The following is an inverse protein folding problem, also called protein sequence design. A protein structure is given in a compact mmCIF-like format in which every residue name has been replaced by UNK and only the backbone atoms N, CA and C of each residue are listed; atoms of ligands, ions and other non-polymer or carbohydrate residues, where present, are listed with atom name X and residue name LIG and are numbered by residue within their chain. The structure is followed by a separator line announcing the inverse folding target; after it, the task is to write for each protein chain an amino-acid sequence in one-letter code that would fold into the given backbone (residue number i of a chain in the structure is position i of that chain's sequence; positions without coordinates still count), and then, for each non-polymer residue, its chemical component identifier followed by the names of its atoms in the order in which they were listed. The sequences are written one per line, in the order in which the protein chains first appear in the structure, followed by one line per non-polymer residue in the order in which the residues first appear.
data_IF_423900386205
#
_entry.id   IF_423900386205
#
_cell.length_a   1.000
_cell.length_b   1.000
_cell.length_c   1.000
_cell.angle_alpha   90.00
_cell.angle_beta   90.00
_cell.angle_gamma   90.00
#
_symmetry.space_group_name_H-M   'P 1'
#
loop_
_entity.id
_entity.type
_entity.pdbx_description
1 polymer ?
#
# COMPACT_ATOMS: atom_id res chain seq x y z
N UNK A 1 52.75 -10.17 -5.13
CA UNK A 1 53.84 -9.48 -5.99
C UNK A 1 55.23 -10.08 -6.14
N UNK A 2 55.85 -10.58 -5.58
CA UNK A 2 56.67 -11.77 -5.95
C UNK A 2 57.21 -11.90 -7.00
N UNK A 3 55.93 -12.63 -7.50
CA UNK A 3 55.97 -12.66 -9.09
C UNK A 3 55.77 -12.17 -10.17
N UNK A 4 55.68 -11.05 -9.82
CA UNK A 4 55.53 -9.89 -11.07
C UNK A 4 57.05 -9.09 -11.40
N UNK A 5 58.19 -9.11 -10.27
CA UNK A 5 59.23 -8.83 -10.57
C UNK A 5 60.36 -9.68 -10.46
N UNK A 6 60.13 -11.33 -10.35
CA UNK A 6 61.20 -12.14 -10.43
C UNK A 6 60.99 -12.65 -12.00
N UNK A 7 60.00 -12.77 -12.79
CA UNK A 7 60.00 -13.08 -14.05
C UNK A 7 59.98 -14.59 -13.87
N UNK A 8 59.51 -15.12 -15.15
CA UNK A 8 59.28 -16.60 -15.27
C UNK A 8 61.05 -16.88 -15.31
N UNK A 9 61.47 -17.59 -14.06
CA UNK A 9 62.44 -18.99 -14.31
C UNK A 9 62.34 -19.68 -15.34
N UNK A 10 63.21 -19.40 -16.36
CA UNK A 10 63.16 -20.94 -17.61
C UNK A 10 63.52 -22.04 -16.36
N UNK A 11 62.96 -22.97 -17.09
CA UNK A 11 62.96 -24.61 -16.76
C UNK A 11 64.74 -24.92 -17.10
N UNK A 12 65.13 -25.47 -16.29
CA UNK A 12 66.37 -25.60 -15.93
C UNK A 12 66.52 -27.28 -17.24
N UNK A 13 67.42 -27.06 -18.59
CA UNK A 13 67.48 -28.36 -19.33
C UNK A 13 68.18 -29.45 -17.98
N UNK A 14 67.71 -30.06 -17.94
CA UNK A 14 68.22 -31.54 -17.25
C UNK A 14 67.60 -33.07 -17.68
N UNK A 15 68.31 -33.87 -17.74
CA UNK A 15 67.61 -35.53 -17.90
C UNK A 15 66.96 -35.51 -16.98
N UNK A 16 67.41 -35.38 -15.87
CA UNK A 16 66.92 -36.19 -14.44
C UNK A 16 67.00 -35.40 -13.63
N UNK A 17 66.04 -35.65 -12.58
CA UNK A 17 65.84 -35.00 -11.11
C UNK A 17 65.28 -36.24 -10.34
N UNK A 18 65.97 -36.35 -9.69
CA UNK A 18 65.71 -37.37 -8.41
C UNK A 18 65.95 -36.78 -6.57
N UNK A 19 65.13 -37.21 -6.14
CA UNK A 19 65.30 -37.15 -4.41
C UNK A 19 64.04 -35.75 -4.12
N UNK A 20 62.84 -35.09 -4.79
CA UNK A 20 62.14 -34.22 -4.59
C UNK A 20 61.27 -34.60 -4.02
N UNK A 21 61.30 -33.82 -2.42
CA UNK A 21 60.33 -34.30 -1.63
C UNK A 21 58.74 -33.81 -2.14
N UNK A 22 57.95 -34.46 -1.15
CA UNK A 22 56.64 -33.86 -2.18
C UNK A 22 56.25 -32.78 -1.49
N UNK A 23 56.06 -32.01 -2.46
CA UNK A 23 55.66 -30.24 -1.77
C UNK A 23 54.67 -30.02 -1.25
N UNK A 24 54.32 -29.78 -0.23
CA UNK A 24 53.13 -29.14 0.35
C UNK A 24 53.28 -28.04 0.74
N UNK A 25 51.85 -27.65 -0.14
CA UNK A 25 51.59 -25.97 0.30
C UNK A 25 50.08 -25.60 0.92
N UNK A 26 50.79 -25.49 1.92
CA UNK A 26 49.34 -24.69 3.00
C UNK A 26 48.54 -23.92 2.91
N UNK A 27 47.80 -23.49 2.19
CA UNK A 27 47.42 -22.23 1.58
C UNK A 27 46.17 -21.84 2.75
N UNK A 28 46.36 -20.88 3.27
CA UNK A 28 45.23 -20.05 4.14
C UNK A 28 43.88 -19.90 2.93
N UNK A 29 43.08 -19.90 2.76
CA UNK A 29 42.14 -19.14 2.04
C UNK A 29 41.61 -18.00 2.60
N UNK A 30 41.94 -16.97 2.20
CA UNK A 30 41.80 -15.53 3.34
C UNK A 30 40.21 -14.85 2.58
N UNK A 31 40.28 -15.19 1.20
CA UNK A 31 38.90 -14.42 0.55
C UNK A 31 38.40 -15.73 0.01
N UNK A 32 36.75 -15.57 0.29
CA UNK A 32 36.02 -15.62 -0.90
C UNK A 32 35.80 -15.29 -1.98
N UNK A 33 35.86 -15.46 -3.13
CA UNK A 33 35.58 -14.64 -4.39
C UNK A 33 34.08 -14.96 -4.48
N UNK A 34 33.42 -15.35 -3.59
CA UNK A 34 32.11 -15.10 -3.11
C UNK A 34 31.26 -13.96 -2.90
N UNK A 35 30.86 -12.78 -3.96
CA UNK A 35 30.79 -11.61 -3.50
C UNK A 35 29.12 -11.59 -2.47
N UNK A 36 28.57 -13.14 -2.25
CA UNK A 36 27.76 -13.30 -1.32
C UNK A 36 28.05 -13.99 -0.17
N UNK A 37 29.59 -14.28 -0.07
CA UNK A 37 29.58 -14.94 1.66
C UNK A 37 30.46 -13.90 1.94
N UNK A 38 29.36 -13.21 2.76
CA UNK A 38 29.82 -12.22 4.20
C UNK A 38 30.28 -12.93 5.04
N UNK A 39 30.72 -12.77 6.10
CA UNK A 39 30.83 -12.92 7.50
C UNK A 39 29.56 -13.48 7.93
N UNK A 40 28.35 -12.24 8.04
CA UNK A 40 27.01 -12.30 8.39
C UNK A 40 26.52 -13.55 7.71
N UNK A 41 26.77 -14.03 6.66
CA UNK A 41 25.74 -15.37 5.87
C UNK A 41 26.89 -16.68 6.22
N UNK A 42 27.86 -16.16 6.58
CA UNK A 42 28.95 -17.66 6.80
C UNK A 42 28.55 -18.30 8.37
N UNK A 43 27.96 -16.58 9.55
CA UNK A 43 27.72 -17.18 10.66
C UNK A 43 26.27 -17.19 11.19
N UNK A 44 25.64 -17.40 9.96
CA UNK A 44 24.25 -17.63 10.01
C UNK A 44 23.81 -16.28 10.96
N UNK A 45 24.41 -15.12 11.24
CA UNK A 45 23.68 -14.17 11.84
C UNK A 45 22.90 -13.30 10.76
N UNK A 46 23.18 -13.48 9.61
CA UNK A 46 22.17 -12.56 8.63
C UNK A 46 20.29 -13.25 9.04
N UNK A 47 20.75 -14.48 9.34
CA UNK A 47 19.26 -15.68 9.49
C UNK A 47 18.33 -14.48 10.86
N UNK A 48 19.23 -14.88 11.78
CA UNK A 48 18.66 -14.01 12.88
C UNK A 48 18.56 -12.46 12.57
N UNK A 49 19.36 -12.39 11.88
CA UNK A 49 18.99 -10.47 11.71
C UNK A 49 17.29 -10.36 10.72
N UNK A 50 17.39 -11.47 9.64
CA UNK A 50 15.89 -11.02 8.64
C UNK A 50 14.89 -11.39 9.69
N UNK A 51 14.97 -12.27 10.80
CA UNK A 51 13.74 -12.71 11.33
C UNK A 51 13.69 -11.58 12.43
N UNK A 52 15.23 -10.81 12.83
CA UNK A 52 14.91 -9.22 14.05
C UNK A 52 13.87 -8.63 13.36
N UNK A 53 14.37 -7.92 12.04
CA UNK A 53 13.97 -7.28 10.92
C UNK A 53 12.16 -7.46 10.62
N UNK A 54 12.16 -8.44 10.02
CA UNK A 54 10.55 -9.63 9.67
C UNK A 54 9.63 -8.97 11.37
N UNK A 55 10.14 -9.59 12.30
CA UNK A 55 9.18 -9.59 13.95
C UNK A 55 8.90 -7.67 14.29
N UNK A 56 10.51 -6.93 14.66
CA UNK A 56 10.31 -5.95 14.98
C UNK A 56 10.54 -4.17 14.36
N UNK A 57 11.28 -4.87 12.68
CA UNK A 57 11.39 -3.85 11.58
C UNK A 57 10.23 -2.82 11.74
N UNK A 58 10.91 -1.30 11.22
CA UNK A 58 9.37 -1.01 11.27
C UNK A 58 10.31 -0.27 9.69
N UNK A 59 9.27 -0.53 8.97
CA UNK A 59 9.43 0.25 7.23
C UNK A 59 8.72 1.95 7.32
N UNK A 60 9.31 2.32 6.45
CA UNK A 60 9.27 4.50 6.70
C UNK A 60 9.15 4.54 4.95
N UNK A 61 8.27 5.43 5.26
CA UNK A 61 8.13 6.12 3.56
C UNK A 61 9.35 7.37 3.05
N UNK A 62 9.81 6.80 1.96
CA UNK A 62 11.37 7.40 1.35
C UNK A 62 10.75 9.06 1.23
N UNK A 63 9.61 9.06 1.30
CA UNK A 63 8.80 10.38 0.94
C UNK A 63 8.64 11.61 1.76
N UNK A 64 8.17 10.54 2.79
CA UNK A 64 7.65 11.83 4.38
C UNK A 64 8.62 11.67 5.28
N UNK A 65 8.95 10.03 5.23
CA UNK A 65 9.90 9.88 6.40
C UNK A 65 8.99 9.48 7.67
N UNK A 66 7.62 9.39 7.37
CA UNK A 66 6.31 8.82 8.16
C UNK A 66 6.70 6.94 7.87
N UNK A 67 6.05 6.49 9.55
CA UNK A 67 6.22 5.27 9.69
C UNK A 67 5.09 4.22 8.63
N UNK A 68 5.33 3.37 8.12
CA UNK A 68 4.18 2.49 7.63
C UNK A 68 4.16 1.92 8.37
N UNK A 69 2.20 2.03 8.58
CA UNK A 69 1.63 1.00 8.98
C UNK A 69 0.00 0.49 8.65
N UNK A 70 -0.30 -0.76 9.09
CA UNK A 70 -1.81 -0.94 8.69
C UNK A 70 -2.75 -0.35 9.88
N UNK A 71 -3.70 0.10 9.74
CA UNK A 71 -4.79 -0.05 10.56
C UNK A 71 -5.72 -0.71 10.56
N UNK A 72 -6.44 -0.98 11.72
CA UNK A 72 -6.66 -2.23 12.00
C UNK A 72 -8.73 -1.53 12.24
N UNK A 73 -9.41 -2.16 12.37
CA UNK A 73 -10.49 -2.09 12.94
C UNK A 73 -10.42 -1.23 14.59
N UNK A 74 -9.57 -1.84 15.01
CA UNK A 74 -9.43 -1.98 16.39
C UNK A 74 -9.30 -1.06 16.62
N UNK A 75 -7.88 -0.34 15.59
CA UNK A 75 -7.22 1.55 15.59
C UNK A 75 -8.62 2.80 15.99
N UNK A 76 -9.20 1.93 14.76
CA UNK A 76 -10.75 3.08 14.44
C UNK A 76 -11.96 3.11 15.69
N UNK A 77 -12.04 2.33 16.30
CA UNK A 77 -12.94 1.75 18.06
C UNK A 77 -11.58 2.68 18.40
N UNK A 78 -10.37 2.07 18.71
CA UNK A 78 -9.84 3.10 20.19
C UNK A 78 -9.50 4.49 19.84
N UNK A 79 -9.43 5.17 18.73
CA UNK A 79 -9.40 6.07 18.40
C UNK A 79 -10.78 6.65 18.47
N UNK A 80 -12.10 6.74 18.23
CA UNK A 80 -13.53 7.00 18.53
C UNK A 80 -14.11 7.08 20.14
N UNK A 81 -13.52 6.06 20.36
CA UNK A 81 -13.73 5.87 21.81
C UNK A 81 -12.87 6.79 22.56
N UNK A 82 -11.72 7.51 21.89
CA UNK A 82 -10.93 8.46 23.28
C UNK A 82 -11.79 9.58 23.48
N UNK A 83 -12.46 9.55 22.39
CA UNK A 83 -13.47 11.27 22.83
C UNK A 83 -14.54 10.82 24.12
N UNK A 84 -14.51 11.84 24.72
CA UNK A 84 -15.75 11.86 25.63
C UNK A 84 -17.48 12.13 25.29
N UNK A 85 -16.81 13.41 23.97
CA UNK A 85 -18.13 13.66 23.68
C UNK A 85 -18.17 13.64 21.87
N UNK A 86 -18.76 14.10 21.14
CA UNK A 86 -18.48 14.14 19.65
C UNK A 86 -19.74 13.35 18.46
N UNK A 87 -19.81 14.50 17.59
CA UNK A 87 -20.15 13.39 15.99
C UNK A 87 -19.37 13.34 15.37
N UNK A 88 -19.31 12.14 14.65
CA UNK A 88 -18.41 11.09 13.64
C UNK A 88 -19.19 10.79 12.50
N UNK A 89 -18.57 10.93 11.58
CA UNK A 89 -19.13 10.04 10.26
C UNK A 89 -17.91 9.66 9.52
N UNK A 90 -18.44 8.32 9.85
CA UNK A 90 -17.60 7.00 9.15
C UNK A 90 -17.78 7.23 7.59
N UNK A 91 -16.74 6.92 6.88
CA UNK A 91 -16.82 7.17 4.75
C UNK A 91 -15.79 6.24 4.76
N UNK A 92 -16.13 6.33 3.21
CA UNK A 92 -15.07 5.26 2.21
C UNK A 92 -15.12 6.56 1.15
N UNK A 93 -13.45 6.04 1.03
CA UNK A 93 -13.42 6.62 -0.84
C UNK A 93 -14.59 6.00 -1.70
N UNK A 94 -15.28 6.76 -2.28
CA UNK A 94 -15.92 6.69 -3.76
C UNK A 94 -14.84 5.55 -4.59
N UNK A 95 -15.20 4.61 -4.88
CA UNK A 95 -14.42 3.64 -6.20
C UNK A 95 -14.98 3.30 -7.16
N UNK A 96 -14.46 3.94 -8.42
CA UNK A 96 -15.00 3.76 -9.83
C UNK A 96 -13.97 2.97 -10.50
N UNK A 97 -14.97 1.98 -10.77
CA UNK A 97 -14.57 0.56 -11.74
C UNK A 97 -14.42 1.52 -13.06
N UNK A 98 -13.29 1.12 -14.00
CA UNK A 98 -13.27 0.88 -15.78
C UNK A 98 -14.48 0.64 -16.40
N UNK A 99 -14.50 1.43 -16.79
CA UNK A 99 -15.85 1.14 -18.30
C UNK A 99 -17.06 1.83 -17.52
N UNK A 100 -17.22 2.26 -16.23
CA UNK A 100 -18.20 2.70 -15.42
C UNK A 100 -18.39 3.86 -15.27
N UNK A 101 -19.85 5.16 -15.66
CA UNK A 101 -19.95 6.49 -15.30
C UNK A 101 -19.87 6.50 -13.33
N UNK A 102 -19.71 8.13 -13.08
CA UNK A 102 -20.28 8.21 -11.81
C UNK A 102 -21.88 7.92 -11.25
N UNK A 103 -22.30 7.89 -12.38
CA UNK A 103 -23.83 7.90 -12.46
C UNK A 103 -23.92 6.32 -12.24
N UNK A 104 -23.35 5.36 -12.84
CA UNK A 104 -23.72 4.20 -12.70
C UNK A 104 -22.94 3.16 -11.50
N UNK A 105 -22.04 4.19 -11.02
CA UNK A 105 -21.58 3.89 -9.47
C UNK A 105 -22.16 4.13 -8.04
N UNK A 106 -23.11 5.41 -8.49
CA UNK A 106 -24.22 6.22 -7.70
C UNK A 106 -25.26 4.99 -7.41
N UNK A 107 -25.38 4.86 -8.89
CA UNK A 107 -27.22 3.98 -8.81
C UNK A 107 -26.70 2.33 -8.36
N UNK A 108 -25.18 1.92 -8.38
CA UNK A 108 -25.12 0.44 -7.52
C UNK A 108 -24.91 0.91 -6.02
N UNK A 109 -24.65 1.80 -5.71
CA UNK A 109 -24.24 2.22 -4.17
C UNK A 109 -26.21 2.00 -3.67
N UNK A 110 -27.05 2.96 -4.14
CA UNK A 110 -28.24 2.59 -4.09
C UNK A 110 -28.74 1.66 -3.97
N UNK A 111 -28.20 0.58 -5.13
CA UNK A 111 -29.21 -0.86 -4.83
C UNK A 111 -28.12 -1.61 -4.04
N UNK A 112 -27.38 -1.08 -2.99
CA UNK A 112 -26.55 -1.89 -1.85
C UNK A 112 -26.78 -1.06 -0.55
N UNK A 113 -28.00 0.03 -0.94
CA UNK A 113 -28.68 0.64 0.57
C UNK A 113 -27.85 1.96 0.79
N UNK A 114 -26.65 2.49 0.45
CA UNK A 114 -26.29 3.60 0.35
C UNK A 114 -26.62 4.76 -0.36
N UNK A 115 -27.41 5.58 0.42
CA UNK A 115 -28.15 6.81 -0.48
C UNK A 115 -27.26 8.22 -0.02
N UNK A 116 -26.51 8.07 0.59
CA UNK A 116 -25.47 9.75 0.67
C UNK A 116 -24.16 9.59 0.44
N UNK A 117 -23.72 10.32 -0.43
CA UNK A 117 -22.12 10.58 -0.37
C UNK A 117 -21.61 11.78 0.27
N UNK A 118 -20.72 11.70 1.10
CA UNK A 118 -19.81 13.37 0.95
C UNK A 118 -19.14 14.05 -0.10
N UNK A 119 -19.60 15.35 -0.55
CA UNK A 119 -18.69 16.01 -1.89
C UNK A 119 -18.10 16.84 -1.62
N UNK A 120 -17.40 17.33 -1.23
CA UNK A 120 -16.27 18.84 -0.82
C UNK A 120 -16.77 19.29 0.58
N UNK A 121 -16.69 18.16 1.56
CA UNK A 121 -17.13 18.44 2.76
C UNK A 121 -18.68 18.25 2.81
N UNK A 122 -19.17 18.07 2.15
CA UNK A 122 -20.67 18.15 2.29
C UNK A 122 -21.33 16.96 2.22
N UNK A 123 -22.46 16.43 3.06
CA UNK A 123 -23.17 15.18 2.70
C UNK A 123 -24.50 15.79 1.83
N UNK A 124 -24.36 14.70 0.95
CA UNK A 124 -25.57 15.02 -0.13
C UNK A 124 -25.96 13.45 -1.01
N UNK A 125 -27.13 14.03 -0.67
CA UNK A 125 -28.38 12.57 -1.52
C UNK A 125 -27.86 12.17 -2.69
N UNK A 126 -27.37 10.58 -3.25
CA UNK A 126 -27.17 10.40 -4.31
C UNK A 126 -28.30 10.57 -5.19
N UNK A 127 -29.31 10.76 -5.00
CA UNK A 127 -30.53 11.03 -5.99
C UNK A 127 -29.95 12.28 -6.20
N UNK A 128 -30.18 12.99 -5.78
CA UNK A 128 -30.06 14.79 -6.16
C UNK A 128 -28.81 14.93 -7.00
N UNK A 129 -28.02 14.40 -6.71
CA UNK A 129 -26.47 14.38 -7.55
C UNK A 129 -26.80 13.40 -8.58
N UNK A 130 -27.61 12.44 -8.84
CA UNK A 130 -28.03 11.55 -10.23
C UNK A 130 -28.77 12.81 -10.99
N UNK A 131 -29.75 13.48 -10.17
CA UNK A 131 -30.48 14.61 -11.08
C UNK A 131 -29.39 15.52 -12.04
N UNK A 132 -28.02 15.87 -10.76
CA UNK A 132 -27.60 17.00 -11.63
C UNK A 132 -26.17 16.57 -12.60
N UNK A 133 -25.99 15.22 -12.30
CA UNK A 133 -25.49 14.55 -13.24
C UNK A 133 -26.23 14.37 -14.72
N UNK A 134 -27.76 13.91 -14.47
CA UNK A 134 -28.03 14.03 -15.35
C UNK A 134 -28.67 15.09 -16.71
N UNK A 135 -28.85 16.08 -15.88
CA UNK A 135 -29.12 17.45 -16.15
C UNK A 135 -27.76 17.90 -17.65
N UNK A 136 -26.33 18.08 -16.58
CA UNK A 136 -25.32 18.37 -17.14
C UNK A 136 -25.15 17.55 -18.50
N UNK A 137 -25.57 16.17 -18.58
CA UNK A 137 -25.44 15.37 -19.90
C UNK A 137 -25.80 15.72 -21.30
N UNK A 138 -27.43 16.61 -20.70
CA UNK A 138 -28.39 16.92 -21.97
C UNK A 138 -27.78 18.50 -22.04
N UNK A 139 -26.85 18.80 -21.33
CA UNK A 139 -26.53 20.40 -22.04
C UNK A 139 -25.07 19.91 -23.23
N UNK A 140 -24.41 18.95 -22.70
CA UNK A 140 -23.31 18.68 -23.63
C UNK A 140 -23.43 17.95 -24.98
N UNK A 141 -24.86 17.23 -25.43
CA UNK A 141 -25.04 16.63 -26.24
C UNK A 141 -25.73 17.25 -27.20
N UNK A 142 -24.71 18.30 -27.83
CA UNK A 142 -25.14 19.11 -29.08
C UNK A 142 -23.84 18.53 -30.53
N UNK A 143 -24.52 17.99 -31.70
CA UNK A 143 -23.43 16.99 -32.62
C UNK A 143 -22.89 17.86 -33.10
N UNK A 144 -21.52 17.94 -32.67
CA UNK A 144 -20.10 17.85 -33.61
C UNK A 144 -20.10 16.69 -34.25
N UNK A 145 -20.60 16.43 -35.65
CA UNK A 145 -20.24 15.54 -36.67
C UNK A 145 -18.78 15.59 -37.51
N UNK A 146 -18.38 15.11 -36.66
CA UNK A 146 -17.16 14.48 -37.72
C UNK A 146 -16.16 13.24 -37.66
N UNK A 147 -16.51 12.51 -39.05
CA UNK A 147 -15.98 11.66 -39.15
C UNK A 147 -15.18 11.07 -39.64
N UNK A 148 -14.32 10.41 -38.39
CA UNK A 148 -12.73 9.91 -38.34
C UNK A 148 -12.49 8.73 -38.08
N UNK A 149 -12.15 7.60 -38.82
CA UNK A 149 -11.95 5.93 -38.61
C UNK A 149 -10.75 6.23 -37.67
N UNK A 150 -11.03 4.93 -36.52
CA UNK A 150 -10.41 4.89 -35.50
C UNK A 150 -9.62 3.24 -35.85
N UNK A 151 -8.48 3.47 -35.66
CA UNK A 151 -7.62 2.25 -35.79
C UNK A 151 -8.34 1.13 -34.76
N UNK A 152 -8.44 -0.17 -34.64
CA UNK A 152 -8.67 -1.26 -34.11
C UNK A 152 -7.61 -1.59 -32.85
N UNK A 153 -7.71 -0.44 -31.68
CA UNK A 153 -6.39 -1.35 -30.76
C UNK A 153 -7.34 -2.41 -30.35
N UNK A 154 -6.57 -3.69 -30.25
CA UNK A 154 -6.75 -5.12 -29.47
C UNK A 154 -6.78 -4.75 -27.80
N UNK A 155 -8.06 -4.64 -27.38
CA UNK A 155 -7.93 -5.02 -26.08
C UNK A 155 -6.69 -5.31 -24.99
N UNK A 156 -5.79 -4.81 -24.80
CA UNK A 156 -4.98 -5.19 -23.75
C UNK A 156 -5.63 -5.40 -22.65
N UNK A 157 -5.68 -6.95 -21.87
CA UNK A 157 -6.31 -6.99 -20.50
C UNK A 157 -5.00 -6.08 -19.52
N UNK A 158 -5.51 -5.00 -19.32
CA UNK A 158 -5.10 -4.44 -17.97
C UNK A 158 -5.99 -4.83 -17.13
N UNK A 159 -5.74 -5.42 -15.68
CA UNK A 159 -6.29 -5.76 -14.84
C UNK A 159 -6.95 -4.48 -13.93
N UNK A 160 -8.65 -4.56 -14.16
CA UNK A 160 -9.21 -3.32 -14.34
C UNK A 160 -9.11 -2.87 -12.76
N UNK A 161 -7.79 -1.98 -12.45
CA UNK A 161 -8.07 -1.49 -11.46
C UNK A 161 -8.93 -0.23 -10.71
N UNK A 162 -10.15 -0.56 -9.73
CA UNK A 162 -10.85 0.51 -9.48
C UNK A 162 -10.16 1.31 -8.82
N UNK A 163 -10.06 2.96 -9.17
CA UNK A 163 -9.63 4.11 -8.78
C UNK A 163 -10.53 4.41 -8.12
N UNK A 164 -10.20 5.67 -6.76
CA UNK A 164 -10.87 6.50 -6.06
C UNK A 164 -11.50 7.74 -6.72
N UNK A 165 -12.78 8.15 -6.87
CA UNK A 165 -12.89 9.41 -7.41
C UNK A 165 -12.71 10.36 -6.41
N UNK A 166 -12.06 11.60 -6.98
CA UNK A 166 -11.75 12.62 -5.94
C UNK A 166 -12.78 13.44 -5.75
N UNK A 167 -12.73 13.92 -4.09
CA UNK A 167 -13.21 14.63 -3.57
C UNK A 167 -15.16 14.29 -3.24
N UNK A 168 -15.10 12.77 -3.69
CA UNK A 168 -16.19 11.52 -3.16
C UNK A 168 -16.34 10.84 -2.24
N UNK A 169 -17.14 10.97 -1.65
CA UNK A 169 -16.90 10.02 -0.37
C UNK A 169 -18.43 9.19 0.25
N UNK A 170 -18.30 7.95 0.26
CA UNK A 170 -19.20 6.98 0.50
C UNK A 170 -19.58 7.70 2.23
N UNK A 171 -20.35 7.82 2.20
CA UNK A 171 -20.50 7.62 3.58
C UNK A 171 -21.91 6.55 4.01
N UNK A 172 -20.86 5.90 5.27
CA UNK A 172 -21.11 4.78 5.81
C UNK A 172 -22.11 4.88 7.03
N UNK A 173 -21.68 5.57 7.88
CA UNK A 173 -22.53 5.40 9.49
C UNK A 173 -22.00 7.14 9.91
N UNK A 174 -23.18 7.67 10.79
CA UNK A 174 -22.72 8.69 11.34
C UNK A 174 -23.47 8.27 13.01
N UNK A 175 -21.87 8.91 13.92
CA UNK A 175 -22.01 8.14 15.38
C UNK A 175 -22.00 9.44 16.17
N UNK A 176 -22.33 9.19 17.00
CA UNK A 176 -22.61 10.47 18.03
C UNK A 176 -22.35 9.57 19.51
N UNK A 177 -20.91 10.18 19.78
CA UNK A 177 -20.68 9.68 21.13
C UNK A 177 -20.94 10.26 22.34
N UNK A 178 -21.65 9.94 23.37
CA UNK A 178 -22.09 10.98 24.77
C UNK A 178 -21.71 10.13 26.21
N UNK A 179 -20.45 10.02 26.49
CA UNK A 179 -19.82 9.63 27.63
C UNK A 179 -19.03 8.51 26.96
N UNK A 180 -18.42 7.33 28.04
CA UNK A 180 -17.93 6.00 27.60
C UNK A 180 -18.76 5.33 26.58
N UNK A 181 -18.81 4.95 25.10
CA UNK A 181 -19.17 4.26 24.28
C UNK A 181 -19.50 2.74 24.90
N UNK A 182 -20.80 2.23 25.17
CA UNK A 182 -20.96 1.30 24.96
C UNK A 182 -20.77 0.24 24.29
N UNK A 183 -20.72 -1.34 24.78
CA UNK A 183 -20.23 -2.64 23.79
C UNK A 183 -21.31 -2.31 22.19
N UNK A 184 -22.52 -1.97 22.37
CA UNK A 184 -23.55 -2.23 21.38
C UNK A 184 -22.77 -0.62 20.48
N UNK A 185 -22.12 0.58 20.69
CA UNK A 185 -21.53 1.37 20.09
C UNK A 185 -20.47 0.58 19.93
N UNK A 186 -19.39 0.21 20.32
CA UNK A 186 -18.34 -0.13 19.96
C UNK A 186 -18.55 -0.87 18.85
N UNK A 187 -19.51 -2.17 18.92
CA UNK A 187 -19.53 -3.10 17.87
C UNK A 187 -20.16 -2.52 16.34
N UNK A 188 -20.57 -1.11 16.69
CA UNK A 188 -21.56 -0.40 15.38
C UNK A 188 -20.00 0.30 14.43
N UNK A 189 -19.59 0.51 15.84
CA UNK A 189 -18.33 1.52 15.25
C UNK A 189 -17.39 0.08 14.54
N UNK A 190 -17.37 -0.92 14.81
CA UNK A 190 -16.59 -1.85 14.15
C UNK A 190 -16.93 -2.75 12.92
N UNK A 191 -18.18 -2.50 12.88
CA UNK A 191 -19.27 -2.77 11.64
C UNK A 191 -18.80 -2.19 10.50
N UNK A 192 -18.80 -0.73 11.23
CA UNK A 192 -19.26 0.40 9.92
C UNK A 192 -17.73 0.50 9.42
N UNK A 193 -16.65 0.58 10.18
CA UNK A 193 -15.37 0.59 10.18
C UNK A 193 -15.24 -0.54 9.19
N UNK A 194 -15.54 -2.01 9.42
CA UNK A 194 -15.05 -2.72 8.51
C UNK A 194 -15.90 -2.53 7.03
N UNK A 195 -17.11 -1.99 6.95
CA UNK A 195 -18.11 -2.18 5.84
C UNK A 195 -16.89 -1.04 5.34
N UNK A 196 -16.49 0.17 5.99
CA UNK A 196 -15.70 1.24 4.83
C UNK A 196 -14.33 1.01 4.74
N UNK A 197 -13.49 -0.17 4.87
CA UNK A 197 -12.72 -0.41 4.69
C UNK A 197 -12.80 -1.67 3.29
N UNK A 198 -13.82 -2.54 3.37
CA UNK A 198 -14.42 -3.25 1.75
C UNK A 198 -14.77 -2.61 0.81
N UNK A 199 -15.49 -1.24 1.01
CA UNK A 199 -16.20 -0.25 -0.07
C UNK A 199 -14.90 0.32 -0.27
N UNK A 200 -14.36 1.02 0.81
CA UNK A 200 -13.19 1.87 0.18
C UNK A 200 -11.91 1.47 0.05
N UNK A 201 -11.75 0.32 -0.82
CA UNK A 201 -10.79 -0.82 -0.97
C UNK A 201 -9.62 -0.51 -0.10
N UNK A 202 -9.80 -0.99 1.18
CA UNK A 202 -8.92 -0.91 2.60
C UNK A 202 -8.64 0.86 3.00
N UNK A 203 -9.26 1.72 2.62
CA UNK A 203 -9.48 2.93 3.14
C UNK A 203 -10.72 3.48 3.93
N UNK A 204 -10.45 3.71 5.03
CA UNK A 204 -11.74 4.11 6.01
C UNK A 204 -11.74 5.43 6.53
N UNK A 205 -11.96 6.62 6.34
CA UNK A 205 -12.25 8.05 6.40
C UNK A 205 -12.78 8.41 7.52
N UNK A 206 -12.51 8.79 8.89
CA UNK A 206 -13.30 9.54 9.66
C UNK A 206 -13.46 11.00 9.69
N UNK A 207 -14.57 11.78 9.87
CA UNK A 207 -14.88 13.21 9.87
C UNK A 207 -14.92 13.55 11.14
N UNK A 208 -14.81 13.97 11.71
CA UNK A 208 -15.40 14.99 12.99
C UNK A 208 -15.73 16.25 12.85
N UNK A 209 -16.95 17.26 12.56
CA UNK A 209 -17.81 18.14 12.35
C UNK A 209 -17.06 18.82 14.19
N UNK A 210 -16.18 20.25 14.26
CA UNK A 210 -15.93 21.12 14.90
C UNK A 210 -16.74 21.94 15.31
N UNK A 211 -16.77 22.90 16.54
CA UNK A 211 -17.71 23.51 17.13
C UNK A 211 -17.75 25.06 16.12
N UNK A 212 -16.60 25.04 15.58
CA UNK A 212 -16.41 26.28 14.17
C UNK A 212 -16.63 26.01 12.72
N UNK A 213 -17.51 25.25 12.71
CA UNK A 213 -17.79 24.44 11.34
C UNK A 213 -16.90 23.69 10.66
N UNK A 214 -15.84 23.84 11.06
CA UNK A 214 -14.72 23.26 9.88
C UNK A 214 -14.90 21.26 10.55
N UNK A 215 -14.09 20.92 9.61
CA UNK A 215 -14.15 19.16 9.81
C UNK A 215 -12.27 18.63 9.50
N UNK A 216 -12.30 17.92 10.57
CA UNK A 216 -11.07 17.12 11.32
C UNK A 216 -11.60 15.76 10.61
N UNK A 217 -10.69 15.95 9.60
CA UNK A 217 -10.66 14.42 9.07
C UNK A 217 -9.27 13.57 9.16
N UNK A 218 -9.44 12.45 9.36
CA UNK A 218 -8.68 11.17 9.54
C UNK A 218 -8.77 10.17 9.09
N UNK A 219 -7.69 9.70 8.29
CA UNK A 219 -7.50 8.59 7.12
C UNK A 219 -7.16 7.30 8.08
N UNK A 220 -7.39 6.02 7.35
CA UNK A 220 -7.13 4.70 8.07
C UNK A 220 -6.91 3.71 6.89
N UNK A 221 -6.07 2.98 6.88
CA UNK A 221 -5.57 2.24 5.50
C UNK A 221 -4.98 1.43 6.24
N UNK A 222 -5.80 -0.25 5.58
CA UNK A 222 -5.73 -1.44 6.20
C UNK A 222 -4.79 -1.68 5.26
N UNK A 223 -4.13 -0.99 4.18
CA UNK A 223 -3.00 -1.77 3.36
C UNK A 223 -1.72 -0.86 3.92
N UNK A 224 -0.77 -1.87 3.47
CA UNK A 224 0.49 -1.76 3.92
C UNK A 224 1.53 -0.22 2.66
N UNK A 225 0.30 0.87 2.89
CA UNK A 225 0.85 1.97 1.95
C UNK A 225 1.21 3.00 2.43
N UNK A 226 2.18 4.06 1.79
CA UNK A 226 1.58 5.59 2.20
C UNK A 226 2.66 6.10 0.91
N UNK A 227 2.10 7.92 1.03
CA UNK A 227 2.71 9.04 0.14
C UNK A 227 2.25 7.83 -1.71
N UNK A 228 1.29 7.23 -1.43
CA UNK A 228 0.69 6.47 -2.34
C UNK A 228 1.71 5.38 -3.49
N UNK A 229 2.85 4.92 -2.07
CA UNK A 229 3.51 3.73 -2.46
C UNK A 229 3.16 2.52 -1.66
N UNK A 230 2.98 1.89 -2.74
CA UNK A 230 2.59 0.90 -2.06
C UNK A 230 3.86 -0.20 -1.29
N UNK A 231 4.20 -0.52 0.13
CA UNK A 231 4.84 -1.82 0.26
C UNK A 231 4.24 -3.25 0.69
N UNK A 232 5.52 -3.54 0.33
CA UNK A 232 5.29 -5.01 1.30
C UNK A 232 5.45 -5.05 2.85
N UNK A 233 4.77 -5.95 3.33
CA UNK A 233 4.76 -6.34 4.62
C UNK A 233 6.50 -7.21 5.62
N UNK A 234 7.06 -6.38 6.11
CA UNK A 234 7.85 -6.82 6.73
C UNK A 234 7.51 -8.64 6.70
N UNK A 235 7.88 -9.06 6.02
CA UNK A 235 8.31 -10.99 6.13
C UNK A 235 10.50 -11.19 6.02
N UNK A 236 10.80 -12.83 6.44
CA UNK A 236 11.84 -13.21 6.63
C UNK A 236 12.21 -13.47 4.84
N UNK A 237 10.99 -13.55 4.18
CA UNK A 237 11.41 -13.89 2.83
C UNK A 237 11.43 -11.97 1.94
N UNK A 238 10.99 -11.16 2.26
CA UNK A 238 11.75 -9.69 2.11
C UNK A 238 12.96 -9.49 1.92
N UNK A 239 13.46 -10.00 3.08
CA UNK A 239 15.00 -9.67 3.89
C UNK A 239 15.78 -10.73 3.29
N UNK A 240 15.48 -11.58 2.15
CA UNK A 240 16.48 -13.26 1.36
C UNK A 240 17.19 -12.37 0.02
N UNK A 241 18.60 -12.51 -0.08
CA UNK A 241 19.19 -12.26 -1.96
C UNK A 241 18.52 -12.83 -2.62
N UNK A 242 17.56 -13.26 -2.48
CA UNK A 242 16.83 -14.09 -3.65
C UNK A 242 15.33 -13.20 -3.58
N UNK A 243 15.47 -12.58 -3.29
CA UNK A 243 13.97 -11.65 -3.72
C UNK A 243 14.54 -10.42 -4.36
N UNK A 244 13.68 -10.14 -5.85
CA UNK A 244 13.98 -9.71 -6.83
C UNK A 244 13.93 -7.82 -6.22
#
# INVERSE_FOLDING_TARGET
YARQFIGRMDKPEVDYIHGIAPAIAIQQKVNSRNPRSTVGTSTEIYDYLKLLYARVGRTYSPVSGVEVKKNTVADIVSYLSSFKKGRFMIAAPLMKYPGRTLADELNSLNQKGFTRVMVENQVRDNDELLEELSKKKSVESAPKATRGRKPKQEPEIVEAIAVAVPNYHLLIDRISINGEPDDDLVARIADSSQIAFNEGAGTCIVYKPEDDGSLTIRDFSNRYEMDGISFEEPSVHLFSFNNP
#
